data_IF_145838273723
#
_entry.id   IF_145838273723
#
_cell.length_a   1.000
_cell.length_b   1.000
_cell.length_c   1.000
_cell.angle_alpha   90.00
_cell.angle_beta   90.00
_cell.angle_gamma   90.00
#
_symmetry.space_group_name_H-M   'P 1'
#
loop_
_entity.id
_entity.type
_entity.pdbx_description
1 polymer ?
#
# COMPACT_ATOMS: atom_id res chain seq x y z
N UNK A 1 38.27 -16.80 -34.47
CA UNK A 1 37.20 -16.28 -35.34
C UNK A 1 36.61 -15.15 -35.31
N UNK A 2 36.40 -14.48 -37.04
CA UNK A 2 36.03 -12.81 -36.64
C UNK A 2 34.82 -13.20 -37.22
N UNK A 3 34.07 -11.88 -37.29
CA UNK A 3 33.03 -10.74 -37.31
C UNK A 3 32.72 -10.68 -38.66
N UNK A 4 31.17 -11.21 -38.70
CA UNK A 4 30.50 -10.48 -39.74
C UNK A 4 29.01 -10.17 -39.69
N UNK A 5 28.53 -8.90 -40.01
CA UNK A 5 27.06 -8.70 -39.56
C UNK A 5 26.61 -8.26 -41.06
N UNK A 6 25.57 -8.16 -41.01
CA UNK A 6 24.63 -7.41 -42.42
C UNK A 6 24.09 -8.19 -43.36
N UNK A 7 22.93 -8.15 -43.48
CA UNK A 7 22.41 -7.55 -44.30
C UNK A 7 20.64 -7.42 -43.89
N UNK A 8 20.31 -6.40 -44.35
CA UNK A 8 18.87 -5.69 -44.77
C UNK A 8 18.39 -5.57 -45.93
N UNK A 9 17.35 -5.91 -46.35
CA UNK A 9 17.03 -5.35 -47.67
C UNK A 9 16.05 -4.04 -47.27
N UNK A 10 16.14 -2.73 -48.20
CA UNK A 10 15.50 -1.69 -48.35
C UNK A 10 14.81 -1.85 -49.79
N UNK A 11 13.90 -1.30 -50.22
CA UNK A 11 13.37 -0.72 -51.47
C UNK A 11 12.24 0.14 -50.63
N UNK A 12 12.27 1.30 -51.15
CA UNK A 12 11.98 1.91 -52.54
C UNK A 12 11.17 1.93 -53.04
N UNK A 13 9.98 2.82 -53.50
CA UNK A 13 9.50 4.16 -53.80
C UNK A 13 8.00 4.47 -54.36
N UNK A 14 8.03 5.44 -54.29
CA UNK A 14 7.22 6.61 -54.63
C UNK A 14 5.29 5.86 -55.46
N UNK A 15 4.73 6.86 -54.73
CA UNK A 15 3.69 8.32 -56.02
C UNK A 15 3.88 9.46 -55.62
N UNK A 16 3.84 10.35 -55.94
CA UNK A 16 3.77 11.79 -55.32
C UNK A 16 1.98 12.29 -56.65
N UNK A 17 1.35 12.82 -56.30
CA UNK A 17 0.21 13.78 -57.06
C UNK A 17 -0.73 14.60 -56.24
N UNK A 18 -0.25 15.59 -56.32
CA UNK A 18 -1.16 16.96 -56.11
C UNK A 18 -1.13 17.77 -57.77
N UNK A 19 -1.84 18.70 -57.94
CA UNK A 19 -2.79 19.41 -56.94
C UNK A 19 -4.24 19.74 -57.36
N UNK A 20 -5.00 20.41 -57.19
CA UNK A 20 -6.14 21.21 -57.28
C UNK A 20 -7.16 21.74 -56.89
N UNK A 21 -6.85 23.33 -56.84
CA UNK A 21 -7.44 24.50 -56.21
C UNK A 21 -8.49 24.29 -57.67
N UNK A 22 -9.89 25.31 -57.67
CA UNK A 22 -10.21 26.17 -56.25
C UNK A 22 -11.89 26.08 -56.48
N UNK A 23 -12.15 26.76 -55.11
CA UNK A 23 -12.71 28.36 -55.20
C UNK A 23 -13.70 28.58 -54.26
N UNK A 24 -12.77 29.61 -53.97
CA UNK A 24 -13.92 30.37 -52.45
C UNK A 24 -15.21 30.73 -52.35
N UNK A 25 -16.01 30.09 -51.77
CA UNK A 25 -17.33 30.87 -50.84
C UNK A 25 -17.25 30.90 -49.96
N UNK A 26 -17.42 32.17 -48.73
CA UNK A 26 -16.91 32.79 -47.92
C UNK A 26 -18.69 33.14 -47.20
N UNK A 27 -18.73 32.83 -45.79
CA UNK A 27 -19.92 33.27 -44.89
C UNK A 27 -20.67 32.44 -44.28
N UNK A 28 -20.23 32.48 -42.96
CA UNK A 28 -21.06 32.88 -41.56
C UNK A 28 -21.85 31.26 -41.13
N UNK A 29 -21.49 30.88 -40.18
CA UNK A 29 -21.63 31.24 -38.81
C UNK A 29 -21.35 30.64 -38.04
N UNK A 30 -20.08 31.38 -36.61
CA UNK A 30 -20.11 30.96 -35.09
C UNK A 30 -20.75 29.83 -34.62
N UNK A 31 -19.76 29.22 -33.85
CA UNK A 31 -20.31 28.91 -32.69
C UNK A 31 -21.02 27.42 -32.84
N UNK A 32 -20.69 26.30 -32.76
CA UNK A 32 -21.18 25.03 -31.62
C UNK A 32 -19.45 24.02 -31.71
N UNK A 33 -19.08 23.82 -30.67
CA UNK A 33 -19.20 23.55 -29.03
C UNK A 33 -18.71 22.78 -28.52
N UNK A 34 -17.47 23.95 -27.82
CA UNK A 34 -16.71 22.95 -27.36
C UNK A 34 -17.20 21.97 -26.15
N UNK A 35 -17.14 20.70 -25.70
CA UNK A 35 -18.22 19.94 -24.93
C UNK A 35 -17.43 18.59 -24.91
N UNK A 36 -16.36 18.00 -25.16
CA UNK A 36 -15.71 17.02 -25.18
C UNK A 36 -15.58 16.61 -23.98
N UNK A 37 -16.11 17.09 -22.89
CA UNK A 37 -15.77 16.66 -21.19
C UNK A 37 -15.15 15.48 -21.34
N UNK A 38 -13.74 15.07 -20.93
CA UNK A 38 -13.25 13.94 -20.18
C UNK A 38 -14.30 13.74 -18.90
N UNK A 39 -14.43 12.36 -19.66
CA UNK A 39 -15.04 11.35 -18.42
C UNK A 39 -13.44 10.76 -17.64
N UNK A 40 -12.85 11.87 -17.28
CA UNK A 40 -11.80 11.52 -16.12
C UNK A 40 -12.25 10.83 -14.96
N UNK A 41 -12.36 9.71 -14.37
CA UNK A 41 -12.57 8.79 -13.35
C UNK A 41 -12.18 9.94 -12.12
N UNK A 42 -12.95 10.16 -11.14
CA UNK A 42 -13.27 11.03 -10.11
C UNK A 42 -11.36 10.80 -9.34
N UNK A 43 -10.56 11.42 -9.21
CA UNK A 43 -9.70 10.71 -8.42
C UNK A 43 -9.96 10.47 -6.76
N UNK A 44 -10.00 9.68 -6.17
CA UNK A 44 -10.63 9.56 -4.97
C UNK A 44 -9.51 10.21 -4.18
N UNK A 45 -10.43 10.94 -3.24
CA UNK A 45 -9.22 11.93 -2.52
C UNK A 45 -8.43 10.75 -1.21
N UNK A 46 -7.28 10.89 -1.40
CA UNK A 46 -6.36 9.74 -0.44
C UNK A 46 -5.92 10.99 0.45
N UNK A 47 -6.58 10.80 1.85
CA UNK A 47 -5.85 11.32 3.10
C UNK A 47 -4.42 10.70 3.57
N UNK A 48 -3.90 9.82 2.85
CA UNK A 48 -2.35 8.75 3.24
C UNK A 48 -1.78 7.94 2.50
N UNK A 49 -0.72 8.01 1.64
CA UNK A 49 -0.20 7.54 1.12
C UNK A 49 0.74 5.90 1.87
N UNK A 50 0.74 4.95 1.98
CA UNK A 50 1.63 4.00 2.30
C UNK A 50 2.34 3.56 1.33
N UNK A 51 3.43 3.74 1.54
CA UNK A 51 4.54 3.12 0.43
C UNK A 51 5.57 1.43 0.58
N UNK A 52 5.40 0.74 -0.13
CA UNK A 52 6.55 -0.45 0.54
C UNK A 52 7.48 -0.85 -0.79
N UNK A 53 8.05 -1.59 -0.25
CA UNK A 53 9.55 -3.02 -1.61
C UNK A 53 9.00 -3.93 -0.73
N UNK A 54 8.62 -4.94 -1.07
CA UNK A 54 8.68 -6.47 -1.23
C UNK A 54 9.81 -6.72 -1.58
N UNK A 55 10.81 -7.67 -0.41
CA UNK A 55 12.39 -7.69 -0.90
C UNK A 55 12.56 -9.14 -1.24
N UNK A 56 11.57 -10.12 -0.90
CA UNK A 56 11.00 -11.79 -1.28
C UNK A 56 10.54 -11.63 -2.69
N UNK A 57 10.50 -11.18 -3.54
CA UNK A 57 9.29 -10.72 -4.61
C UNK A 57 9.49 -12.54 -5.03
N UNK A 58 10.53 -13.22 -5.74
CA UNK A 58 10.33 -14.16 -6.19
C UNK A 58 9.24 -15.18 -4.93
N UNK A 59 9.74 -15.19 -3.95
CA UNK A 59 8.44 -15.97 -2.89
C UNK A 59 7.23 -15.61 -3.56
N UNK A 60 6.83 -14.52 -3.73
CA UNK A 60 5.31 -14.07 -3.61
C UNK A 60 5.10 -14.30 -5.34
N UNK A 61 5.96 -14.15 -6.67
CA UNK A 61 5.69 -14.41 -7.49
C UNK A 61 5.27 -16.12 -7.47
N UNK A 62 5.63 -17.38 -6.57
CA UNK A 62 6.12 -18.72 -7.17
C UNK A 62 4.74 -18.74 -6.36
N UNK A 63 4.25 -18.46 -5.48
CA UNK A 63 2.81 -18.44 -4.43
C UNK A 63 1.47 -17.77 -5.24
N UNK A 64 1.77 -16.73 -5.54
CA UNK A 64 0.70 -15.80 -6.42
C UNK A 64 0.53 -15.46 -7.88
N UNK A 65 1.52 -15.74 -8.24
CA UNK A 65 2.09 -15.80 -9.98
C UNK A 65 2.38 -13.85 -9.96
N UNK A 66 2.92 -13.97 -10.91
CA UNK A 66 3.49 -12.44 -11.35
C UNK A 66 2.66 -11.04 -11.49
N UNK A 67 1.21 -11.43 -11.60
CA UNK A 67 0.42 -10.52 -12.25
C UNK A 67 -0.59 -10.44 -11.35
N UNK A 68 -1.14 -9.17 -11.18
CA UNK A 68 -2.89 -9.11 -10.96
C UNK A 68 -2.69 -9.26 -9.31
N UNK A 69 -1.40 -9.46 -8.97
CA UNK A 69 -1.70 -8.60 -7.23
C UNK A 69 -1.82 -7.63 -7.06
N UNK A 70 -2.63 -7.59 -5.53
CA UNK A 70 -3.87 -6.60 -4.85
C UNK A 70 -2.72 -6.59 -3.28
N UNK A 71 -2.17 -4.90 -3.05
CA UNK A 71 -1.86 -5.09 -1.66
C UNK A 71 -3.00 -4.44 -0.90
N UNK A 72 -3.73 -5.56 0.16
CA UNK A 72 -4.76 -4.97 1.25
C UNK A 72 -4.17 -4.14 2.04
N UNK A 73 -4.81 -3.38 2.58
CA UNK A 73 -4.11 -2.66 4.14
C UNK A 73 -5.40 -3.03 4.94
N UNK A 74 -5.18 -3.95 5.83
CA UNK A 74 -6.27 -4.96 6.62
C UNK A 74 -6.12 -4.60 8.21
N UNK A 75 -7.28 -4.87 8.36
CA UNK A 75 -7.58 -5.04 10.15
C UNK A 75 -8.64 -6.45 10.12
N UNK A 76 -7.94 -7.47 10.04
CA UNK A 76 -8.22 -9.22 10.32
C UNK A 76 -9.17 -9.07 11.20
N UNK A 77 -8.38 -8.61 12.79
CA UNK A 77 -9.72 -8.55 13.99
C UNK A 77 -11.07 -8.19 13.23
N UNK A 78 -11.34 -6.81 12.99
CA UNK A 78 -12.45 -6.22 12.82
C UNK A 78 -13.09 -6.57 11.54
N UNK A 79 -12.60 -7.44 10.40
CA UNK A 79 -12.60 -7.52 9.19
C UNK A 79 -12.96 -6.29 8.46
N UNK A 80 -12.19 -5.32 8.34
CA UNK A 80 -12.33 -4.50 7.41
C UNK A 80 -10.97 -3.96 6.81
N UNK A 81 -11.22 -4.17 5.09
CA UNK A 81 -10.71 -3.05 4.19
C UNK A 81 -10.38 -1.81 4.63
N UNK A 82 -9.35 -1.59 4.67
CA UNK A 82 -8.73 -0.21 5.15
C UNK A 82 -8.46 0.83 3.73
N UNK A 83 -7.88 -0.06 3.15
CA UNK A 83 -7.27 0.44 1.55
C UNK A 83 -6.33 -0.55 0.82
N UNK A 84 -6.17 0.02 -0.55
CA UNK A 84 -5.48 -1.32 -1.28
C UNK A 84 -4.33 -0.46 -2.54
N UNK A 85 -3.87 -1.52 -2.91
CA UNK A 85 -2.93 -0.98 -4.13
C UNK A 85 -2.32 -1.82 -5.06
N UNK A 86 -1.93 -1.88 -6.26
CA UNK A 86 -1.14 -2.79 -7.01
C UNK A 86 0.03 -2.96 -6.58
N UNK A 87 0.29 -4.05 -6.73
CA UNK A 87 1.92 -4.65 -6.73
C UNK A 87 2.35 -4.74 -8.01
N UNK A 88 3.51 -3.69 -8.13
CA UNK A 88 4.35 -3.84 -9.21
C UNK A 88 6.03 -3.91 -9.20
N UNK A 89 6.36 -4.97 -9.75
CA UNK A 89 8.35 -5.03 -10.04
C UNK A 89 8.48 -4.91 -8.28
N UNK A 90 7.93 -5.73 -7.10
CA UNK A 90 7.60 -5.76 -6.19
C UNK A 90 7.65 -4.34 -5.22
N UNK A 91 7.29 -3.60 -5.78
CA UNK A 91 6.53 -2.22 -5.08
C UNK A 91 5.48 -1.96 -5.09
N UNK A 92 4.71 -1.39 -3.84
CA UNK A 92 3.52 -0.81 -3.87
C UNK A 92 3.15 0.38 -3.73
N UNK A 93 1.95 0.98 -4.02
CA UNK A 93 1.42 2.06 -3.37
C UNK A 93 -0.11 2.29 -2.92
N UNK A 94 -0.45 2.51 -1.68
CA UNK A 94 -1.59 2.07 -0.77
C UNK A 94 -2.58 3.18 -0.17
N UNK A 95 -3.47 3.90 -1.16
CA UNK A 95 -4.40 4.70 -0.92
C UNK A 95 -5.18 4.17 0.33
N UNK A 96 -5.09 5.18 1.44
CA UNK A 96 -6.04 5.13 2.53
C UNK A 96 -6.86 6.07 2.03
N UNK A 97 -8.22 5.96 2.09
CA UNK A 97 -9.36 6.94 1.27
C UNK A 97 -9.82 7.92 2.25
N UNK A 98 -10.31 9.18 2.25
CA UNK A 98 -10.64 10.02 2.95
C UNK A 98 -11.56 10.02 4.36
N UNK A 99 -12.60 9.31 3.73
CA UNK A 99 -14.12 8.96 4.09
C UNK A 99 -13.93 8.02 4.71
N UNK A 100 -12.53 6.97 5.34
CA UNK A 100 -12.14 6.16 5.87
C UNK A 100 -12.25 6.51 6.92
N UNK A 101 -12.90 6.23 8.27
CA UNK A 101 -12.93 6.47 9.82
C UNK A 101 -12.68 5.18 10.52
N UNK A 102 -11.53 5.14 11.04
CA UNK A 102 -11.00 3.88 11.95
C UNK A 102 -11.86 3.35 13.03
N UNK A 103 -12.74 2.83 13.47
CA UNK A 103 -13.12 2.64 14.88
C UNK A 103 -12.03 2.39 15.81
N UNK A 104 -11.60 3.51 16.28
CA UNK A 104 -10.92 3.61 17.43
C UNK A 104 -11.39 3.24 18.75
N UNK A 105 -10.74 2.96 19.73
CA UNK A 105 -10.68 2.43 20.94
C UNK A 105 -9.60 2.68 21.90
N UNK A 106 -9.79 3.00 23.29
CA UNK A 106 -8.35 3.10 24.25
C UNK A 106 -7.69 2.87 23.74
N UNK A 107 -6.48 3.21 24.04
CA UNK A 107 -4.98 1.76 23.62
C UNK A 107 -4.65 1.49 24.45
N UNK A 108 -5.31 1.64 25.35
CA UNK A 108 -5.02 0.39 27.10
C UNK A 108 -3.36 0.22 27.09
N UNK A 109 -2.85 0.91 26.99
CA UNK A 109 -1.29 0.78 27.17
C UNK A 109 -1.40 0.31 28.71
N UNK A 110 -0.36 -0.54 28.88
CA UNK A 110 -0.47 -1.65 29.93
C UNK A 110 0.26 -0.73 31.18
N UNK A 111 -0.03 -0.95 32.38
CA UNK A 111 0.23 -0.62 33.96
C UNK A 111 1.59 -0.13 33.69
N UNK A 112 2.13 0.97 33.89
CA UNK A 112 3.21 1.95 33.95
C UNK A 112 3.93 2.50 32.79
N UNK A 113 2.71 2.81 31.70
CA UNK A 113 3.02 3.27 30.85
C UNK A 113 2.13 4.41 30.66
N UNK A 114 2.93 5.85 30.62
CA UNK A 114 2.08 7.14 30.78
C UNK A 114 1.43 7.56 28.98
N UNK A 115 0.12 8.12 28.75
CA UNK A 115 0.54 9.21 27.52
C UNK A 115 -0.39 10.71 28.34
N UNK A 116 0.94 11.69 27.15
CA UNK A 116 0.53 12.63 27.72
C UNK A 116 -0.16 13.17 26.35
N UNK A 117 -1.44 14.45 26.09
CA UNK A 117 -1.65 14.70 27.29
C UNK A 117 -2.66 14.20 28.25
N UNK A 118 -3.14 13.14 27.20
CA UNK A 118 -3.89 11.77 27.83
C UNK A 118 -3.93 10.64 26.89
N UNK A 119 -4.90 9.74 27.50
CA UNK A 119 -4.58 7.89 26.36
C UNK A 119 -5.28 8.63 24.98
N UNK A 120 -4.44 8.08 23.88
CA UNK A 120 -5.50 8.61 22.43
C UNK A 120 -6.18 6.83 22.25
N UNK A 121 -7.19 7.34 21.79
CA UNK A 121 -7.89 6.13 21.09
C UNK A 121 -7.57 5.74 20.01
N UNK A 122 -6.76 4.83 19.91
CA UNK A 122 -6.39 4.16 18.14
C UNK A 122 -6.79 3.05 17.75
N UNK A 123 -6.77 2.73 16.72
CA UNK A 123 -6.97 2.01 15.75
C UNK A 123 -5.53 1.54 15.09
N UNK A 124 -5.41 -0.19 15.03
CA UNK A 124 -4.44 -0.67 14.48
C UNK A 124 -4.48 -1.45 13.15
N UNK A 125 -4.02 -0.93 12.40
CA UNK A 125 -4.03 -1.89 11.33
C UNK A 125 -3.26 -3.02 11.11
N UNK A 126 -3.58 -3.80 11.44
CA UNK A 126 -2.70 -5.03 12.07
C UNK A 126 -2.20 -6.25 11.11
N UNK A 127 -2.48 -5.86 9.31
CA UNK A 127 -2.11 -6.57 8.50
C UNK A 127 -1.96 -6.40 7.24
N UNK A 128 -0.94 -6.52 6.18
CA UNK A 128 -0.78 -5.98 4.31
C UNK A 128 -1.04 -7.72 4.42
N UNK A 129 -2.20 -7.67 3.16
CA UNK A 129 -2.27 -8.98 2.49
C UNK A 129 -2.23 -8.55 0.99
N UNK A 130 -0.55 -9.30 0.54
CA UNK A 130 -0.95 -9.45 -0.81
C UNK A 130 -1.94 -10.72 -1.39
N UNK A 131 -2.78 -10.29 -2.37
CA UNK A 131 -4.11 -11.17 -3.05
C UNK A 131 -4.01 -11.08 -4.01
N UNK A 132 -4.56 -11.88 -4.69
CA UNK A 132 -4.51 -12.43 -6.09
C UNK A 132 -6.30 -12.49 -6.57
N UNK A 133 -6.75 -11.91 -6.74
CA UNK A 133 -8.42 -12.51 -7.34
C UNK A 133 -8.56 -13.62 -7.98
N UNK A 134 -7.51 -13.96 -9.04
CA UNK A 134 -7.96 -15.04 -9.85
C UNK A 134 -7.61 -16.53 -9.29
N UNK A 135 -6.89 -16.73 -8.56
CA UNK A 135 -6.34 -17.22 -7.38
C UNK A 135 -6.68 -17.90 -6.11
N UNK A 136 -7.72 -16.59 -5.97
CA UNK A 136 -8.49 -16.69 -4.30
C UNK A 136 -7.30 -16.81 -3.81
N UNK A 137 -6.68 -16.42 -3.74
CA UNK A 137 -5.02 -16.92 -2.79
C UNK A 137 -4.78 -15.41 -2.27
N UNK A 138 -4.09 -15.33 -0.49
CA UNK A 138 -3.23 -13.95 -0.64
C UNK A 138 -2.17 -14.84 0.49
N UNK A 139 -1.03 -14.11 0.76
CA UNK A 139 -0.19 -14.03 1.34
C UNK A 139 0.11 -12.59 2.56
N UNK A 140 0.16 -13.28 3.73
CA UNK A 140 1.04 -12.28 4.91
C UNK A 140 2.28 -11.14 4.19
N UNK A 141 1.42 -9.98 4.22
CA UNK A 141 3.00 -8.81 4.24
C UNK A 141 3.28 -8.70 5.17
N UNK A 142 4.73 -8.29 6.06
CA UNK A 142 4.80 -7.89 7.23
C UNK A 142 6.36 -6.55 7.19
N UNK A 143 6.39 -5.95 7.58
CA UNK A 143 6.95 -5.05 7.26
C UNK A 143 8.16 -5.25 8.39
N UNK A 144 9.56 -5.60 8.20
CA UNK A 144 10.54 -6.41 9.08
C UNK A 144 12.20 -5.93 8.67
N UNK A 145 13.05 -6.02 9.35
CA UNK A 145 14.66 -5.59 8.78
C UNK A 145 14.64 -7.03 8.54
N UNK A 146 14.23 -8.21 8.99
CA UNK A 146 14.43 -9.60 8.55
C UNK A 146 13.51 -10.28 8.29
N UNK A 147 12.88 -11.68 7.09
CA UNK A 147 12.34 -12.24 6.97
C UNK A 147 11.50 -13.31 8.21
N UNK A 148 12.70 -13.70 8.55
CA UNK A 148 12.67 -15.16 9.33
C UNK A 148 12.89 -14.84 11.14
N UNK A 149 14.09 -14.19 10.92
CA UNK A 149 14.28 -13.79 12.32
C UNK A 149 14.45 -12.07 12.55
N UNK A 150 13.00 -11.45 12.63
CA UNK A 150 13.47 -9.86 12.94
C UNK A 150 13.55 -9.62 14.14
N UNK A 151 14.51 -8.42 14.47
CA UNK A 151 14.81 -7.63 15.70
C UNK A 151 14.07 -6.29 15.31
N UNK A 152 13.34 -6.42 14.11
CA UNK A 152 11.96 -4.74 13.80
C UNK A 152 11.38 -5.17 13.41
N UNK A 153 10.43 -5.11 13.78
CA UNK A 153 8.72 -5.04 13.05
C UNK A 153 8.18 -3.86 13.50
N UNK A 154 7.40 -3.40 11.96
CA UNK A 154 6.75 -2.04 12.05
C UNK A 154 5.07 -2.80 11.50
N UNK A 155 4.68 -1.74 12.63
CA UNK A 155 2.71 -1.55 12.51
C UNK A 155 2.02 -0.05 12.08
N UNK A 156 1.30 -0.18 11.71
CA UNK A 156 0.51 0.98 11.49
C UNK A 156 -0.76 1.57 12.45
N UNK A 157 -0.64 2.47 13.10
CA UNK A 157 -1.77 2.91 14.29
C UNK A 157 -2.18 3.96 13.84
N UNK A 158 -3.51 3.93 14.04
CA UNK A 158 -4.08 5.02 13.43
C UNK A 158 -4.81 5.95 14.95
N UNK A 159 -4.49 7.12 15.29
CA UNK A 159 -4.80 7.61 16.63
C UNK A 159 -5.36 8.86 16.73
N UNK A 160 -6.63 9.38 17.39
CA UNK A 160 -8.01 9.74 16.97
C UNK A 160 -7.01 11.92 17.76
N UNK A 161 -5.74 11.19 17.99
CA UNK A 161 -5.00 12.62 18.51
C UNK A 161 -3.67 12.41 18.69
N UNK A 162 -3.28 13.16 18.71
CA UNK A 162 -1.01 13.81 18.96
C UNK A 162 -1.26 13.20 20.64
N UNK A 163 -0.56 12.03 20.93
CA UNK A 163 0.24 11.73 22.31
C UNK A 163 1.46 11.36 22.84
N UNK A 164 1.99 11.85 23.35
CA UNK A 164 3.43 11.25 23.74
C UNK A 164 3.27 10.20 24.84
N UNK A 165 3.81 8.62 24.20
CA UNK A 165 3.42 7.50 24.97
C UNK A 165 4.79 6.90 25.78
N UNK A 166 5.00 7.02 27.03
CA UNK A 166 6.57 6.59 27.55
C UNK A 166 6.33 5.76 28.87
N UNK A 167 6.88 4.82 29.25
CA UNK A 167 7.17 4.27 30.17
C UNK A 167 7.88 2.94 29.97
N UNK A 168 7.45 1.56 31.32
CA UNK A 168 7.42 0.35 31.11
C UNK A 168 6.56 -0.41 31.71
N UNK A 169 5.65 -1.38 31.09
CA UNK A 169 4.58 -2.19 31.20
C UNK A 169 5.67 -3.30 32.70
N UNK A 170 4.66 -2.61 33.55
CA UNK A 170 5.06 -3.31 35.15
C UNK A 170 4.89 -4.76 34.54
N UNK A 171 6.00 -5.76 35.72
CA UNK A 171 6.09 -6.72 34.94
C UNK A 171 6.47 -7.67 33.99
N UNK A 172 5.85 -6.66 32.64
CA UNK A 172 6.67 -7.24 31.76
C UNK A 172 8.52 -6.63 31.13
N UNK A 173 8.85 -7.44 29.94
CA UNK A 173 9.85 -6.49 29.45
C UNK A 173 9.78 -5.83 28.18
N UNK A 174 8.64 -4.91 28.08
CA UNK A 174 8.29 -4.19 26.85
C UNK A 174 8.21 -2.72 27.44
N UNK A 175 8.81 -1.88 26.97
CA UNK A 175 8.79 -0.48 26.97
C UNK A 175 8.25 0.47 25.82
N UNK A 176 7.86 1.42 26.16
CA UNK A 176 7.20 2.25 25.02
C UNK A 176 7.91 3.59 25.17
N UNK A 177 8.40 4.64 23.77
CA UNK A 177 8.71 5.99 23.71
C UNK A 177 7.94 6.33 22.29
N UNK A 178 6.98 6.32 22.33
CA UNK A 178 6.30 6.77 21.42
C UNK A 178 5.63 8.42 21.06
N UNK A 179 6.08 8.92 19.94
CA UNK A 179 5.18 9.94 19.76
C UNK A 179 4.29 9.97 18.70
N UNK A 180 2.73 9.68 18.99
CA UNK A 180 1.85 9.51 17.97
C UNK A 180 1.03 11.39 17.72
N UNK A 181 0.72 10.99 15.97
CA UNK A 181 -0.14 12.03 15.76
C UNK A 181 -1.39 11.95 15.05
N UNK A 182 -2.28 12.74 15.57
CA UNK A 182 -3.15 12.26 14.73
C UNK A 182 -3.57 11.71 13.91
N UNK A 183 -4.16 10.90 13.28
CA UNK A 183 -3.75 10.01 11.86
C UNK A 183 -2.49 9.09 12.29
N UNK A 184 -2.42 8.30 10.90
CA UNK A 184 -1.91 7.48 10.85
C UNK A 184 -0.51 7.50 11.17
N UNK A 185 0.27 6.25 12.00
CA UNK A 185 1.79 6.74 12.89
C UNK A 185 2.40 5.00 12.34
N UNK A 186 3.37 5.48 11.89
CA UNK A 186 4.18 4.04 12.21
C UNK A 186 4.74 3.37 13.00
N UNK A 187 4.63 2.79 13.77
CA UNK A 187 5.25 2.10 14.98
C UNK A 187 5.96 1.01 14.81
N UNK A 188 7.56 1.34 14.87
CA UNK A 188 8.36 -0.07 15.16
C UNK A 188 8.02 -0.83 17.14
N UNK A 189 7.93 -2.51 16.92
CA UNK A 189 8.73 -2.77 17.98
C UNK A 189 10.09 -3.17 17.76
N UNK A 190 11.28 -3.53 18.67
CA UNK A 190 12.53 -3.13 18.51
C UNK A 190 12.68 -4.62 19.27
N UNK A 191 13.23 -5.65 19.04
CA UNK A 191 13.69 -6.79 20.33
C UNK A 191 15.47 -6.40 20.38
N UNK A 192 15.16 -6.71 21.79
CA UNK A 192 16.63 -5.87 22.00
C UNK A 192 17.12 -7.18 23.34
N UNK A 193 18.28 -7.52 24.00
CA UNK A 193 18.42 -8.84 24.28
C UNK A 193 17.85 -7.80 26.30
N UNK A 194 17.10 -9.23 26.20
CA UNK A 194 15.91 -9.29 27.61
C UNK A 194 14.67 -8.31 27.40
N UNK A 195 14.41 -7.47 26.13
CA UNK A 195 13.39 -6.42 26.48
C UNK A 195 13.24 -6.47 24.92
N UNK A 196 11.94 -5.94 25.10
CA UNK A 196 10.95 -4.89 23.54
C UNK A 196 10.79 -3.21 23.98
N UNK A 197 11.39 -3.06 22.68
CA UNK A 197 10.73 -1.34 23.04
C UNK A 197 10.19 -1.55 21.81
N UNK A 198 9.16 -0.05 21.88
CA UNK A 198 7.86 0.13 21.07
C UNK A 198 8.26 1.78 20.80
N UNK A 199 8.41 2.09 20.24
CA UNK A 199 9.18 3.44 19.18
C UNK A 199 8.75 3.79 17.91
N UNK A 200 8.59 5.17 17.36
CA UNK A 200 8.56 5.18 16.47
C UNK A 200 9.32 4.69 15.30
N UNK A 201 8.03 4.39 13.88
CA UNK A 201 9.49 3.77 12.85
C UNK A 201 10.36 4.89 12.71
N UNK A 202 12.12 4.49 12.68
CA UNK A 202 12.81 5.68 12.59
C UNK A 202 13.64 4.97 11.09
N UNK A 203 13.76 3.95 10.62
CA UNK A 203 13.81 3.69 9.14
C UNK A 203 12.45 3.18 8.36
N UNK A 204 12.63 2.93 6.68
CA UNK A 204 11.86 2.59 6.24
C UNK A 204 11.98 1.11 5.70
N UNK A 205 11.74 -0.09 6.63
CA UNK A 205 12.08 -1.33 6.60
C UNK A 205 11.23 -2.14 5.29
N UNK A 206 11.93 -2.61 4.49
CA UNK A 206 11.54 -3.72 3.66
C UNK A 206 9.98 -4.06 3.93
N UNK A 207 9.29 -4.66 3.13
CA UNK A 207 8.35 -6.08 3.10
C UNK A 207 8.53 -7.24 2.85
N UNK A 208 7.89 -8.43 3.54
CA UNK A 208 8.79 -9.68 3.27
C UNK A 208 7.04 -10.51 3.21
N UNK A 209 7.19 -11.38 2.05
CA UNK A 209 6.01 -11.90 1.87
C UNK A 209 6.05 -13.35 2.80
N UNK A 210 5.32 -13.99 3.67
CA UNK A 210 4.93 -15.43 4.06
C UNK A 210 5.18 -16.68 2.99
N UNK A 211 6.08 -17.17 2.79
CA UNK A 211 6.17 -18.72 2.14
C UNK A 211 4.98 -19.55 2.13
N UNK A 212 3.57 -19.05 2.31
CA UNK A 212 2.88 -20.05 2.43
C UNK A 212 1.39 -19.38 2.18
N UNK A 213 0.55 -19.15 1.17
CA UNK A 213 -0.63 -18.39 0.59
C UNK A 213 -1.65 -19.23 1.43
N UNK A 214 -3.12 -18.41 1.97
CA UNK A 214 -4.31 -18.87 2.75
C UNK A 214 -4.81 -18.90 1.00
N UNK A 215 -5.50 -20.25 1.03
CA UNK A 215 -6.04 -19.91 -0.01
C UNK A 215 -7.54 -20.24 0.28
N UNK A 216 -8.49 -19.70 -1.16
CA UNK A 216 -9.96 -19.59 -0.71
C UNK A 216 -9.95 -18.36 0.24
N UNK A 217 -9.05 -16.93 0.10
CA UNK A 217 -9.17 -15.68 1.15
C UNK A 217 -10.95 -14.98 0.80
N UNK A 218 -10.93 -15.06 -0.31
CA UNK A 218 -12.32 -14.91 0.13
C UNK A 218 -13.84 -15.35 1.17
N UNK A 219 -12.92 -16.93 1.22
CA UNK A 219 -14.36 -17.23 2.44
C UNK A 219 -13.37 -17.50 3.97
N UNK A 220 -12.17 -17.05 3.74
CA UNK A 220 -10.97 -17.10 4.86
C UNK A 220 -11.19 -15.92 5.54
N UNK A 221 -11.63 -14.62 4.79
CA UNK A 221 -11.59 -13.20 4.78
C UNK A 221 -12.79 -12.76 4.11
N UNK A 222 -14.13 -13.22 4.89
CA UNK A 222 -15.21 -12.86 4.04
C UNK A 222 -15.57 -11.37 3.98
N UNK A 223 -15.44 -11.15 5.28
CA UNK A 223 -16.33 -9.35 5.71
C UNK A 223 -15.28 -8.03 5.26
N UNK A 224 -14.02 -9.01 4.49
CA UNK A 224 -12.83 -8.12 3.70
C UNK A 224 -13.43 -7.73 2.06
N UNK A 225 -14.35 -8.74 2.16
CA UNK A 225 -14.40 -8.80 0.17
C UNK A 225 -15.87 -8.84 0.08
N UNK A 226 -17.08 -8.27 1.44
CA UNK A 226 -18.33 -8.56 1.07
C UNK A 226 -18.99 -7.06 1.37
N UNK A 227 -18.05 -5.77 1.59
CA UNK A 227 -18.21 -4.56 1.52
C UNK A 227 -17.99 -3.73 0.43
N UNK A 228 -18.77 -3.94 -0.59
CA UNK A 228 -18.84 -2.34 -1.52
C UNK A 228 -19.66 -1.84 -1.53
#
# INVERSE_FOLDING_TARGET
MPHAQLEQPRFEQLRSIRPGLPSLRRWSSRLLGLGLALLMPAAQAVTVSLEGQVRNLPVLERELGPDGVLVLLTNLTAGHLVGFGRLQEGQFQIGIPEKFRPPVRPAQFCAGVRSLPSEPKIYIAESLLAYQPDRNAATLLYQADHPTDPTRRVQWFYSDRAATVRGRCSGLNTAYQLSLRAGWTAVMTVSQPGHFLVTNATSNLPYWAQPTPLRNARTLFRTLFTHR
#
